data_IF_025420171218
#
_entry.id   IF_025420171218
#
_cell.length_a   1.000
_cell.length_b   1.000
_cell.length_c   1.000
_cell.angle_alpha   90.00
_cell.angle_beta   90.00
_cell.angle_gamma   90.00
#
_symmetry.space_group_name_H-M   'P 1'
#
loop_
_entity.id
_entity.type
_entity.pdbx_description
1 polymer ?
#
# COMPACT_ATOMS: atom_id res chain seq x y z
N UNK A 1 18.89 13.57 -15.88
CA UNK A 1 17.83 13.56 -14.47
C UNK A 1 17.94 15.32 -13.76
N UNK A 2 17.01 15.79 -13.49
CA UNK A 2 17.06 17.12 -13.18
C UNK A 2 17.56 16.88 -11.33
N UNK A 3 18.14 17.49 -10.58
CA UNK A 3 18.60 17.38 -9.54
C UNK A 3 17.85 17.55 -8.58
N UNK A 4 16.53 17.87 -8.67
CA UNK A 4 15.65 17.86 -8.27
C UNK A 4 15.19 16.63 -7.80
N UNK A 5 14.64 15.82 -8.35
CA UNK A 5 14.06 14.30 -8.88
C UNK A 5 15.46 13.63 -8.01
N UNK A 6 16.63 13.90 -7.97
CA UNK A 6 17.64 13.19 -7.77
C UNK A 6 17.84 13.34 -6.18
N UNK A 7 17.38 15.12 -5.44
CA UNK A 7 17.18 14.51 -4.42
C UNK A 7 15.62 13.94 -3.52
N UNK A 8 14.61 14.07 -4.42
CA UNK A 8 13.56 13.31 -4.29
C UNK A 8 13.81 11.61 -4.22
N UNK A 9 14.69 11.11 -4.87
CA UNK A 9 15.04 9.88 -4.83
C UNK A 9 15.71 9.12 -3.81
N UNK A 10 17.08 10.22 -3.01
CA UNK A 10 17.28 9.74 -1.95
C UNK A 10 16.63 10.09 -1.22
N UNK A 11 15.88 10.87 -0.65
CA UNK A 11 14.79 11.36 0.34
C UNK A 11 13.86 9.91 0.61
N UNK A 12 13.04 9.31 -0.96
CA UNK A 12 12.65 8.27 -0.07
C UNK A 12 13.71 7.42 0.26
N UNK A 13 14.36 6.91 -0.28
CA UNK A 13 15.14 6.12 0.18
C UNK A 13 15.48 5.97 1.81
N UNK A 14 16.37 7.30 2.21
CA UNK A 14 16.09 7.88 3.53
C UNK A 14 15.56 7.76 4.44
N UNK A 15 13.72 8.15 3.96
CA UNK A 15 12.46 7.91 4.78
C UNK A 15 12.05 6.53 4.84
N UNK A 16 12.20 5.50 3.88
CA UNK A 16 12.28 4.19 3.81
C UNK A 16 13.12 3.62 5.23
N UNK A 17 13.76 4.25 5.63
CA UNK A 17 15.40 3.81 6.82
C UNK A 17 14.73 4.58 8.53
N UNK A 18 14.38 6.12 8.12
CA UNK A 18 14.51 7.20 9.29
C UNK A 18 13.19 7.32 9.47
N UNK A 19 12.42 7.59 8.60
CA UNK A 19 11.15 8.22 8.51
C UNK A 19 10.83 9.58 8.75
N UNK A 20 10.34 9.85 9.43
CA UNK A 20 10.04 11.34 9.80
C UNK A 20 11.60 12.25 10.32
N UNK A 21 12.61 11.37 11.04
CA UNK A 21 13.99 11.74 11.51
C UNK A 21 15.02 11.71 10.52
N UNK A 22 14.71 11.80 8.94
CA UNK A 22 15.06 12.05 7.75
C UNK A 22 15.95 13.49 8.38
N UNK A 23 17.29 13.51 8.06
CA UNK A 23 18.46 14.61 8.34
C UNK A 23 18.39 15.39 7.17
N UNK A 24 18.26 16.72 6.69
CA UNK A 24 18.75 17.81 5.59
C UNK A 24 20.08 17.21 5.47
N UNK A 25 21.03 17.76 6.43
CA UNK A 25 22.49 17.11 6.17
C UNK A 25 22.53 15.98 5.43
N UNK A 26 22.05 14.93 5.93
CA UNK A 26 22.19 13.45 5.25
C UNK A 26 21.87 13.23 3.64
N UNK A 27 20.46 14.62 3.43
CA UNK A 27 20.26 14.35 2.46
C UNK A 27 21.17 15.00 1.26
N UNK A 28 21.50 16.01 2.09
CA UNK A 28 22.46 16.69 0.75
C UNK A 28 24.11 15.74 0.97
N UNK A 29 23.94 15.32 2.06
CA UNK A 29 25.48 14.15 1.41
C UNK A 29 25.41 13.35 0.29
N UNK A 30 24.24 12.13 0.81
CA UNK A 30 23.99 11.73 -0.09
C UNK A 30 24.03 12.06 -1.76
N UNK A 31 23.39 13.26 -2.26
CA UNK A 31 23.01 13.97 -3.75
C UNK A 31 24.24 14.90 -4.20
N UNK A 32 25.54 14.50 -2.91
CA UNK A 32 26.95 15.30 -2.97
C UNK A 32 26.78 16.91 -3.50
N UNK A 33 25.90 17.36 -2.27
CA UNK A 33 25.39 18.83 -2.33
C UNK A 33 25.73 19.04 -1.02
N UNK A 34 25.66 20.81 -1.27
CA UNK A 34 25.59 21.32 -0.10
C UNK A 34 24.51 21.67 0.86
N UNK A 35 24.21 21.70 2.05
CA UNK A 35 22.29 22.09 2.57
C UNK A 35 22.15 23.24 2.46
N UNK A 36 22.81 24.64 2.01
CA UNK A 36 21.84 25.58 1.68
C UNK A 36 21.57 25.33 0.27
N UNK A 37 22.75 24.59 -0.74
CA UNK A 37 21.97 24.50 -1.92
C UNK A 37 20.61 23.28 -2.12
N UNK A 38 20.39 22.62 -1.19
CA UNK A 38 19.50 21.74 -1.01
C UNK A 38 18.03 22.65 -1.04
N UNK A 39 18.31 23.77 -0.07
CA UNK A 39 17.10 24.97 0.52
C UNK A 39 16.64 26.18 -0.87
N UNK A 40 18.01 25.92 -2.03
CA UNK A 40 17.47 26.20 -3.51
C UNK A 40 16.52 25.89 -3.85
N UNK A 41 16.02 24.44 -3.77
CA UNK A 41 15.20 22.95 -4.35
C UNK A 41 14.13 23.33 -3.65
N UNK A 42 14.00 23.36 -2.55
CA UNK A 42 12.59 23.09 -1.17
C UNK A 42 12.22 24.15 -0.16
N UNK A 43 11.85 24.98 0.16
CA UNK A 43 11.84 25.65 1.13
C UNK A 43 11.68 25.04 2.75
N UNK A 44 11.58 23.36 2.68
CA UNK A 44 11.89 23.34 3.91
C UNK A 44 12.15 21.58 4.36
N UNK A 45 12.50 20.84 4.90
CA UNK A 45 12.34 19.56 5.24
C UNK A 45 10.58 18.75 5.05
N UNK A 46 10.42 19.78 5.20
CA UNK A 46 8.57 19.06 5.73
C UNK A 46 8.22 18.96 4.12
N UNK A 47 8.42 20.04 3.38
CA UNK A 47 7.98 20.22 1.61
C UNK A 47 8.59 19.02 0.48
N UNK A 48 9.51 18.37 1.94
CA UNK A 48 10.68 17.26 0.89
C UNK A 48 10.04 16.04 1.18
N UNK A 49 9.46 15.74 2.25
CA UNK A 49 8.55 14.69 2.84
C UNK A 49 6.96 14.45 1.95
N UNK A 50 6.50 15.77 2.24
CA UNK A 50 5.33 15.82 1.43
C UNK A 50 5.01 15.15 -0.24
N UNK A 51 5.98 15.81 -0.62
CA UNK A 51 6.38 15.63 -2.40
C UNK A 51 6.46 13.93 -2.60
N UNK A 52 7.57 13.87 -1.51
CA UNK A 52 8.04 12.20 -1.52
C UNK A 52 6.65 11.25 -1.02
N UNK A 53 6.35 11.99 -0.12
CA UNK A 53 4.85 10.97 0.07
C UNK A 53 3.40 11.09 -0.79
N UNK A 54 3.47 12.18 -1.77
CA UNK A 54 2.77 11.91 -2.58
C UNK A 54 2.89 11.48 -3.76
N UNK A 55 4.23 11.80 -4.42
CA UNK A 55 4.48 10.93 -5.64
C UNK A 55 4.52 9.22 -5.17
N UNK A 56 4.53 8.75 -4.29
CA UNK A 56 4.45 7.18 -3.36
C UNK A 56 3.07 7.21 -3.81
N UNK A 57 2.29 7.48 -3.12
CA UNK A 57 0.46 7.59 -2.64
C UNK A 57 0.49 7.74 -4.32
N UNK A 58 0.22 8.34 -5.51
CA UNK A 58 0.00 8.26 -6.59
C UNK A 58 0.29 7.53 -7.71
N UNK A 59 1.75 7.24 -7.40
CA UNK A 59 2.00 6.11 -8.02
C UNK A 59 1.70 4.40 -7.37
N UNK A 60 1.48 4.17 -6.40
CA UNK A 60 0.76 3.22 -5.84
C UNK A 60 -0.62 3.25 -6.36
N UNK A 61 -1.51 4.07 -6.34
CA UNK A 61 -3.21 4.27 -6.77
C UNK A 61 -2.84 4.24 -7.79
N UNK A 62 -1.98 4.78 -9.06
CA UNK A 62 -1.75 4.40 -10.85
C UNK A 62 -1.89 2.88 -10.86
N UNK A 63 -0.65 2.19 -10.15
CA UNK A 63 -0.70 1.11 -10.05
C UNK A 63 -2.04 0.28 -9.75
N UNK A 64 -2.23 0.46 -8.69
CA UNK A 64 -4.20 0.00 -8.26
C UNK A 64 -4.95 -0.35 -9.12
N UNK A 65 -5.34 0.96 -9.50
CA UNK A 65 -5.85 1.56 -10.64
C UNK A 65 -5.87 1.01 -12.05
N UNK A 66 -4.61 0.76 -12.61
CA UNK A 66 -4.17 -0.19 -13.93
C UNK A 66 -4.40 -1.86 -13.48
N UNK A 67 -4.37 -2.01 -12.30
CA UNK A 67 -4.71 -3.34 -12.31
C UNK A 67 -5.73 -4.00 -11.85
N UNK A 68 -7.12 -2.52 -11.08
CA UNK A 68 -8.30 -3.21 -10.85
C UNK A 68 -9.26 -2.88 -12.94
N UNK A 69 -8.24 -2.80 -13.79
CA UNK A 69 -8.88 -2.54 -14.96
C UNK A 69 -8.91 -3.83 -15.80
N UNK A 70 -7.38 -4.51 -15.12
CA UNK A 70 -7.35 -5.88 -15.60
C UNK A 70 -8.31 -7.08 -15.32
N UNK A 71 -8.70 -6.99 -13.86
CA UNK A 71 -9.57 -7.67 -13.09
C UNK A 71 -10.99 -7.34 -13.60
N UNK A 72 -11.25 -6.40 -14.30
CA UNK A 72 -12.52 -5.91 -14.60
C UNK A 72 -13.43 -7.37 -15.66
N UNK A 73 -14.48 -8.21 -15.16
CA UNK A 73 -15.02 -9.37 -15.83
C UNK A 73 -14.90 -10.45 -15.23
N UNK A 74 -13.69 -10.56 -14.39
CA UNK A 74 -13.56 -12.05 -13.54
C UNK A 74 -14.42 -12.05 -12.72
N UNK A 75 -14.44 -13.75 -12.40
CA UNK A 75 -15.39 -13.53 -11.25
C UNK A 75 -14.86 -13.77 -9.70
N UNK A 76 -15.68 -13.40 -8.86
CA UNK A 76 -15.36 -12.39 -7.69
C UNK A 76 -14.11 -13.23 -6.91
N UNK A 77 -13.76 -14.55 -6.75
CA UNK A 77 -12.81 -15.66 -6.28
C UNK A 77 -11.52 -15.13 -7.54
N UNK A 78 -11.68 -14.88 -8.25
CA UNK A 78 -10.41 -14.87 -9.36
C UNK A 78 -10.00 -13.17 -9.22
N UNK A 79 -10.93 -12.52 -8.66
CA UNK A 79 -10.83 -11.02 -8.80
C UNK A 79 -10.25 -10.37 -7.55
N UNK A 80 -10.66 -11.15 -6.53
CA UNK A 80 -10.15 -10.92 -4.78
C UNK A 80 -8.44 -11.71 -5.22
N UNK A 81 -8.26 -12.69 -5.64
CA UNK A 81 -6.96 -13.73 -5.55
C UNK A 81 -6.13 -13.00 -5.91
N UNK A 82 -6.16 -12.14 -6.76
CA UNK A 82 -5.50 -11.42 -8.19
C UNK A 82 -4.86 -10.28 -7.41
N UNK A 83 -6.23 -9.26 -6.65
CA UNK A 83 -5.78 -8.25 -5.93
C UNK A 83 -5.05 -8.67 -4.90
N UNK A 84 -5.18 -9.52 -4.02
CA UNK A 84 -4.47 -10.43 -2.83
C UNK A 84 -2.85 -10.24 -3.23
N UNK A 85 -2.56 -11.11 -4.49
CA UNK A 85 -1.23 -11.24 -4.79
C UNK A 85 -0.46 -10.30 -4.90
N UNK A 86 -1.20 -8.91 -6.35
CA UNK A 86 -0.86 -7.73 -6.32
C UNK A 86 -0.63 -7.11 -5.47
N UNK A 87 -1.08 -6.68 -3.93
CA UNK A 87 -0.86 -6.39 -2.79
C UNK A 87 0.60 -6.79 -2.48
N UNK A 88 0.54 -8.07 -1.83
CA UNK A 88 1.21 -8.46 -1.49
C UNK A 88 3.13 -8.25 -2.08
N UNK A 89 2.98 -8.71 -3.63
CA UNK A 89 3.85 -8.61 -4.36
C UNK A 89 4.39 -7.23 -4.77
N UNK A 90 3.41 -5.94 -4.57
CA UNK A 90 3.97 -4.95 -4.86
C UNK A 90 4.67 -4.50 -3.20
N UNK A 91 4.28 -4.74 -2.37
CA UNK A 91 5.01 -4.55 -1.08
C UNK A 91 6.41 -5.01 -0.81
N UNK A 92 6.25 -6.28 -1.21
CA UNK A 92 7.16 -7.55 -0.98
C UNK A 92 8.47 -7.07 -1.64
N UNK A 93 8.53 -5.87 -2.40
CA UNK A 93 10.01 -5.66 -3.51
C UNK A 93 10.00 -4.09 -2.86
N UNK A 94 11.38 -4.06 -2.73
CA UNK A 94 12.17 -2.77 -2.62
C UNK A 94 11.58 -2.60 -0.93
N UNK A 95 11.68 -1.18 -0.25
CA UNK A 95 11.68 -0.80 0.56
C UNK A 95 10.22 -0.02 1.03
N UNK A 96 9.21 -0.23 -0.38
CA UNK A 96 8.14 0.69 0.36
C UNK A 96 7.39 0.10 1.43
N UNK A 97 7.17 -1.11 1.54
CA UNK A 97 6.49 -1.68 2.86
C UNK A 97 6.58 -0.87 4.11
N UNK A 98 8.22 -0.30 4.34
CA UNK A 98 8.50 0.58 5.33
C UNK A 98 8.60 1.84 5.06
N UNK A 99 8.33 2.10 4.03
CA UNK A 99 8.08 3.40 3.73
C UNK A 99 6.18 4.11 4.02
N UNK A 100 5.47 2.84 3.68
CA UNK A 100 4.27 3.29 4.10
C UNK A 100 3.49 3.08 5.46
N UNK A 101 4.75 2.26 6.34
CA UNK A 101 4.23 1.97 7.76
C UNK A 101 4.88 3.50 8.11
N UNK A 102 5.98 4.35 8.02
CA UNK A 102 6.64 5.41 8.16
C UNK A 102 5.81 6.40 8.19
N UNK A 103 5.15 6.50 7.24
CA UNK A 103 3.92 7.33 7.27
C UNK A 103 2.90 7.66 7.88
N UNK A 104 2.89 6.76 8.58
CA UNK A 104 1.73 6.71 9.86
C UNK A 104 1.92 7.37 11.10
N UNK A 105 3.44 7.07 11.32
CA UNK A 105 4.24 7.44 12.43
C UNK A 105 4.66 8.75 12.46
N UNK A 106 4.43 9.66 11.31
CA UNK A 106 4.64 11.12 11.30
C UNK A 106 4.10 12.09 12.52
N UNK A 107 4.86 12.74 13.22
CA UNK A 107 4.79 13.55 14.01
C UNK A 107 3.76 14.98 13.50
N UNK A 108 4.34 15.14 12.26
CA UNK A 108 3.53 16.63 11.94
C UNK A 108 2.52 16.26 11.42
N UNK A 109 1.74 16.80 12.42
CA UNK A 109 -0.15 17.12 12.34
C UNK A 109 0.05 17.53 11.19
N UNK A 110 -0.08 18.41 10.86
CA UNK A 110 -0.34 18.74 9.23
C UNK A 110 -0.03 17.94 8.42
N UNK A 111 1.18 17.33 7.74
CA UNK A 111 1.30 15.98 7.01
C UNK A 111 0.21 14.81 7.35
N UNK A 112 0.49 14.60 8.74
CA UNK A 112 -0.05 13.51 9.07
C UNK A 112 -2.01 13.57 8.24
N UNK A 113 -2.31 14.90 8.81
CA UNK A 113 -4.04 15.18 8.51
C UNK A 113 -3.92 15.26 6.88
N UNK A 114 -3.23 15.87 6.20
CA UNK A 114 -3.17 16.02 4.88
C UNK A 114 -2.80 14.21 4.08
N UNK A 115 -1.72 13.46 4.50
CA UNK A 115 -1.74 11.97 3.51
C UNK A 115 -2.94 10.97 4.17
N UNK A 116 -3.53 11.18 5.48
CA UNK A 116 -4.56 10.11 5.82
C UNK A 116 -5.74 10.75 5.14
N UNK A 117 -5.77 12.47 4.09
CA UNK A 117 -6.95 12.75 3.61
C UNK A 117 -7.03 12.49 2.67
N UNK A 118 -5.47 12.62 1.86
CA UNK A 118 -5.14 11.89 0.52
C UNK A 118 -5.61 10.14 0.03
N UNK A 119 -5.00 9.53 1.14
CA UNK A 119 -5.36 7.79 1.06
C UNK A 119 -6.33 7.94 1.20
N UNK A 120 -7.31 8.23 2.22
CA UNK A 120 -9.27 8.39 2.41
C UNK A 120 -9.67 8.42 1.14
N UNK A 121 -9.62 10.03 0.69
CA UNK A 121 -10.11 10.02 -0.91
C UNK A 121 -9.94 8.89 -1.91
N UNK A 122 -8.70 8.07 -1.83
CA UNK A 122 -8.16 7.24 -3.21
C UNK A 122 -8.80 5.93 -2.80
N UNK A 123 -9.15 5.70 -1.46
CA UNK A 123 -9.41 4.57 -0.45
C UNK A 123 -10.82 3.97 -0.88
N UNK A 124 -11.58 5.49 -0.63
CA UNK A 124 -12.92 5.25 -0.76
C UNK A 124 -13.36 4.67 -2.54
N UNK A 125 -12.71 5.13 -3.92
CA UNK A 125 -13.04 4.82 -4.76
C UNK A 125 -12.87 3.22 -4.83
N UNK A 126 -11.44 2.57 -4.62
CA UNK A 126 -10.86 1.54 -4.42
C UNK A 126 -12.02 0.15 -4.04
N UNK A 127 -12.68 0.59 -2.46
CA UNK A 127 -13.35 -0.03 -1.71
C UNK A 127 -15.12 -0.05 -2.54
N UNK A 128 -15.35 0.86 -2.98
CA UNK A 128 -16.56 0.88 -3.68
C UNK A 128 -16.31 0.13 -5.12
N UNK A 129 -15.23 0.06 -5.83
CA UNK A 129 -15.01 -1.36 -6.59
C UNK A 129 -15.10 -2.70 -6.13
N UNK A 130 -14.68 -2.98 -5.10
CA UNK A 130 -14.46 -3.84 -4.00
C UNK A 130 -15.74 -4.23 -3.85
N UNK A 131 -16.34 -3.34 -3.34
CA UNK A 131 -18.01 -3.83 -2.71
C UNK A 131 -18.99 -3.81 -3.99
N UNK A 132 -18.87 -3.76 -5.02
CA UNK A 132 -19.05 -4.23 -6.25
C UNK A 132 -19.17 -5.51 -6.55
N UNK A 133 -17.49 -5.81 -6.85
CA UNK A 133 -17.49 -7.21 -6.80
C UNK A 133 -17.87 -8.21 -6.41
N UNK A 134 -17.76 -7.81 -4.75
CA UNK A 134 -18.31 -9.03 -3.86
C UNK A 134 -19.89 -8.43 -3.81
N UNK A 135 -20.79 -8.16 -4.16
CA UNK A 135 -22.14 -8.14 -4.56
C UNK A 135 -22.52 -8.60 -5.80
N UNK A 136 -21.38 -8.30 -6.73
CA UNK A 136 -21.74 -9.45 -7.74
C UNK A 136 -21.24 -10.76 -7.45
N UNK A 137 -20.47 -11.14 -6.78
CA UNK A 137 -20.20 -12.74 -6.45
C UNK A 137 -21.31 -12.99 -5.65
N UNK A 138 -21.97 -12.20 -5.02
CA UNK A 138 -23.00 -12.60 -4.04
C UNK A 138 -24.14 -13.09 -4.77
N UNK A 139 -24.52 -12.10 -6.25
CA UNK A 139 -25.39 -12.74 -7.13
C UNK A 139 -25.38 -13.83 -8.14
N UNK A 140 -23.83 -14.11 -8.36
CA UNK A 140 -23.59 -15.27 -9.19
C UNK A 140 -23.73 -16.35 -8.99
N UNK A 141 -23.62 -16.36 -7.33
CA UNK A 141 -23.71 -17.33 -6.06
C UNK A 141 -22.32 -18.23 -6.13
N UNK A 142 -21.16 -17.29 -5.68
CA UNK A 142 -19.44 -17.54 -5.66
C UNK A 142 -19.76 -17.49 -4.60
N UNK A 143 -20.42 -16.23 -3.69
CA UNK A 143 -20.26 -15.88 -2.37
C UNK A 143 -21.64 -16.48 -1.60
N UNK A 144 -21.56 -17.00 -0.61
CA UNK A 144 -22.88 -17.29 0.50
C UNK A 144 -23.78 -15.74 0.43
N UNK A 145 -25.06 -15.81 0.28
CA UNK A 145 -25.85 -14.59 0.55
C UNK A 145 -26.03 -14.20 1.62
N UNK A 146 -25.87 -15.15 3.02
CA UNK A 146 -25.95 -14.38 4.30
C UNK A 146 -24.34 -13.73 4.83
N UNK A 147 -23.64 -13.90 4.23
CA UNK A 147 -22.16 -13.32 4.01
C UNK A 147 -22.30 -11.63 4.35
N UNK A 148 -22.42 -11.28 5.33
CA UNK A 148 -21.76 -10.06 5.66
C UNK A 148 -21.05 -8.97 4.52
N UNK A 149 -21.49 -7.91 4.10
CA UNK A 149 -20.13 -7.03 3.47
C UNK A 149 -18.83 -6.69 5.15
N UNK A 150 -18.75 -6.97 6.08
CA UNK A 150 -17.94 -6.79 6.98
C UNK A 150 -16.75 -8.42 6.45
N UNK A 151 -16.71 -9.04 5.82
CA UNK A 151 -16.15 -10.27 5.44
C UNK A 151 -14.95 -9.28 4.50
N UNK A 152 -15.72 -8.26 3.62
CA UNK A 152 -14.44 -7.43 3.38
C UNK A 152 -13.55 -6.45 4.17
N UNK A 153 -13.87 -6.35 4.87
CA UNK A 153 -13.12 -5.51 6.02
C UNK A 153 -12.08 -6.78 6.73
N UNK A 154 -12.51 -8.32 6.86
CA UNK A 154 -11.64 -9.61 7.20
C UNK A 154 -10.69 -9.29 6.39
N UNK A 155 -11.21 -9.47 4.48
CA UNK A 155 -10.49 -9.87 3.97
C UNK A 155 -9.17 -8.24 4.00
N UNK A 156 -8.81 -7.35 4.02
CA UNK A 156 -8.22 -6.09 4.20
C UNK A 156 -7.20 -6.63 5.64
N UNK A 157 -7.76 -6.44 6.40
CA UNK A 157 -7.37 -6.70 7.53
C UNK A 157 -6.79 -8.41 7.19
N UNK A 158 -6.65 -9.12 6.67
CA UNK A 158 -5.48 -10.40 6.40
C UNK A 158 -5.15 -10.02 5.55
N UNK A 159 -4.48 -9.15 4.49
CA UNK A 159 -3.85 -8.64 3.78
C UNK A 159 -2.94 -7.67 4.72
N UNK A 160 -3.20 -6.89 5.53
CA UNK A 160 -2.78 -5.95 6.77
C UNK A 160 -1.42 -6.69 7.54
N UNK A 161 -2.49 -7.86 7.64
CA UNK A 161 -2.00 -8.75 8.69
C UNK A 161 -0.60 -9.34 8.12
N UNK A 162 -0.70 -9.80 6.82
CA UNK A 162 0.53 -10.93 6.06
C UNK A 162 1.79 -9.79 5.91
N UNK A 163 1.22 -8.15 5.69
CA UNK A 163 2.30 -7.12 5.17
C UNK A 163 3.16 -6.91 6.30
N UNK A 164 2.52 -6.87 7.66
CA UNK A 164 2.79 -6.85 9.27
C UNK A 164 3.70 -8.03 9.41
N UNK A 165 3.65 -9.24 9.30
CA UNK A 165 4.37 -10.16 9.22
C UNK A 165 5.42 -10.44 8.60
N UNK A 166 5.34 -9.91 7.39
CA UNK A 166 6.35 -9.70 6.11
C UNK A 166 7.63 -8.60 7.26
N UNK A 167 7.15 -7.91 7.69
CA UNK A 167 8.10 -6.68 8.32
C UNK A 167 9.14 -7.31 9.88
N UNK A 168 8.16 -7.66 10.39
CA UNK A 168 8.19 -8.58 11.73
C UNK A 168 8.81 -9.54 11.51
N UNK A 169 8.80 -10.65 10.92
CA UNK A 169 9.13 -12.31 10.63
C UNK A 169 9.76 -12.80 9.84
N UNK A 170 10.92 -11.45 9.21
CA UNK A 170 11.48 -11.32 7.94
C UNK A 170 11.94 -13.16 7.52
N UNK A 171 12.34 -13.75 8.39
CA UNK A 171 13.16 -15.34 8.26
C UNK A 171 12.63 -16.65 8.69
N UNK A 172 11.64 -16.42 9.83
CA UNK A 172 11.18 -17.50 10.52
C UNK A 172 9.76 -17.48 9.74
N UNK A 173 8.86 -16.93 9.52
CA UNK A 173 7.72 -17.28 8.97
C UNK A 173 7.51 -16.35 7.66
N UNK A 174 7.75 -17.34 6.71
CA UNK A 174 7.13 -16.95 4.98
C UNK A 174 6.20 -16.55 4.52
N UNK A 175 5.57 -15.91 5.45
CA UNK A 175 4.42 -15.19 5.25
C UNK A 175 4.09 -14.74 3.68
N UNK A 176 4.97 -14.79 2.74
CA UNK A 176 4.55 -14.88 1.73
C UNK A 176 4.11 -16.11 0.85
N UNK A 177 4.92 -16.96 1.35
CA UNK A 177 4.54 -18.42 1.05
C UNK A 177 3.49 -19.05 1.64
N UNK A 178 2.85 -18.67 2.89
CA UNK A 178 1.85 -19.12 3.11
C UNK A 178 0.52 -17.98 2.69
N UNK A 179 0.83 -17.03 1.71
CA UNK A 179 -0.32 -15.62 1.51
C UNK A 179 -1.27 -16.56 0.77
N UNK A 180 -0.63 -17.57 0.09
CA UNK A 180 -2.07 -18.02 -0.74
C UNK A 180 -2.97 -18.87 0.05
N UNK A 181 -2.47 -19.80 1.03
CA UNK A 181 -3.07 -20.57 1.78
C UNK A 181 -4.19 -19.85 2.60
N UNK A 182 -3.27 -18.58 3.30
CA UNK A 182 -4.61 -17.46 3.93
C UNK A 182 -5.87 -16.86 3.07
N UNK A 183 -5.64 -16.62 1.76
CA UNK A 183 -6.55 -16.64 0.98
C UNK A 183 -7.63 -17.12 0.71
N UNK A 184 -6.96 -18.83 0.53
CA UNK A 184 -7.76 -19.74 0.12
C UNK A 184 -8.59 -20.50 1.62
N UNK A 185 -8.18 -19.72 2.44
CA UNK A 185 -9.09 -20.55 3.96
C UNK A 185 -10.28 -19.14 4.17
N UNK A 186 -9.97 -17.54 3.63
CA UNK A 186 -10.44 -17.13 4.01
C UNK A 186 -12.02 -16.87 2.74
N UNK A 187 -11.78 -17.24 1.54
CA UNK A 187 -12.29 -17.85 0.29
C UNK A 187 -13.02 -19.16 0.98
N UNK A 188 -12.94 -19.80 1.54
CA UNK A 188 -13.35 -21.13 1.99
C UNK A 188 -14.61 -20.65 3.36
N UNK A 189 -14.28 -19.59 3.46
CA UNK A 189 -15.15 -19.27 4.68
C UNK A 189 -16.48 -18.59 4.37
N UNK A 190 -16.36 -18.07 2.84
CA UNK A 190 -17.13 -16.79 2.39
C UNK A 190 -17.86 -17.54 1.05
N UNK A 191 -17.48 -18.71 0.36
CA UNK A 191 -17.62 -19.01 -1.20
C UNK A 191 -19.16 -19.90 -0.27
N UNK A 192 -19.93 -20.13 -1.32
CA UNK A 192 -20.83 -21.15 -1.62
C UNK A 192 -21.10 -22.63 -1.72
N UNK A 193 -19.85 -23.14 -1.85
CA UNK A 193 -19.51 -24.26 -2.24
C UNK A 193 -18.22 -24.81 -1.61
N UNK A 194 -17.88 -25.27 -0.55
CA UNK A 194 -16.59 -25.76 0.40
C UNK A 194 -16.53 -27.13 -0.71
N UNK A 195 -15.05 -27.17 -1.66
CA UNK A 195 -14.46 -27.83 -2.48
C UNK A 195 -14.21 -29.22 -1.14
N UNK A 196 -15.02 -30.59 -1.14
CA UNK A 196 -14.62 -30.99 -0.24
C UNK A 196 -13.34 -32.28 -0.42
#
# INVERSE_FOLDING_TARGET
>A
MDKKQEILMAAFDIFCEKGYHLSVAELAGAVKIKTPSLYSHFASKDEIIELVVRDEIERYYAYLHEWMLKIEGLYCKEAMKNLYNFVIEYFSKDKRLRFWRAITFIPNQQLNSLFAQLISEKDAIFKQKMQRCFLKGQSNGEIRPDVSLGSLRLYLCMIQGVLDGMLLYPEELRYKDNAAELFEAYWDGICTFRAN
#
